data_IF_848312610957
#
_entry.id   IF_848312610957
#
_cell.length_a   1.000
_cell.length_b   1.000
_cell.length_c   1.000
_cell.angle_alpha   90.00
_cell.angle_beta   90.00
_cell.angle_gamma   90.00
#
_symmetry.space_group_name_H-M   'P 1'
#
loop_
_entity.id
_entity.type
_entity.pdbx_description
1 polymer ?
#
# COMPACT_ATOMS: atom_id res chain seq x y z
N UNK A 1 80.80 -3.31 9.35
CA UNK A 1 80.41 -4.43 9.77
C UNK A 1 79.50 -3.67 10.85
N UNK A 2 78.43 -3.65 10.85
CA UNK A 2 77.18 -3.19 11.88
C UNK A 2 76.23 -4.02 11.66
N UNK A 3 75.75 -5.42 12.14
CA UNK A 3 74.24 -5.94 12.07
C UNK A 3 72.88 -5.22 12.33
N UNK A 4 71.74 -5.27 11.98
CA UNK A 4 70.61 -5.13 12.10
C UNK A 4 70.03 -6.20 12.70
N UNK A 5 69.07 -6.18 13.51
CA UNK A 5 68.20 -6.52 14.43
C UNK A 5 66.71 -7.13 13.60
N UNK A 6 66.09 -7.86 12.92
CA UNK A 6 64.79 -8.39 12.23
C UNK A 6 64.13 -8.20 14.09
N UNK A 7 62.70 -7.59 13.49
CA UNK A 7 61.74 -7.44 14.08
C UNK A 7 60.21 -7.85 13.55
N UNK A 8 60.12 -9.52 14.11
CA UNK A 8 58.88 -9.96 13.28
C UNK A 8 58.14 -9.30 14.44
N UNK A 9 56.73 -8.46 13.71
CA UNK A 9 55.83 -8.23 14.33
C UNK A 9 54.47 -8.81 14.15
N UNK A 10 54.37 -9.55 14.61
CA UNK A 10 52.90 -10.79 14.47
C UNK A 10 51.37 -10.02 14.81
N UNK A 11 51.14 -9.95 13.28
CA UNK A 11 50.07 -9.48 12.93
C UNK A 11 48.81 -10.31 13.26
N UNK A 12 47.63 -10.18 14.47
CA UNK A 12 47.02 -10.73 14.73
C UNK A 12 46.11 -10.51 13.83
N UNK A 13 45.52 -11.81 12.80
CA UNK A 13 44.38 -11.69 12.23
C UNK A 13 43.15 -11.72 12.77
N UNK A 14 42.98 -10.98 13.17
CA UNK A 14 41.27 -10.54 13.35
C UNK A 14 40.36 -11.32 12.19
N UNK A 15 39.86 -12.37 12.71
CA UNK A 15 38.94 -13.66 11.95
C UNK A 15 37.37 -12.99 12.01
N UNK A 16 37.19 -12.52 10.05
CA UNK A 16 35.87 -11.62 10.18
C UNK A 16 35.20 -12.60 10.39
N UNK A 17 34.15 -11.97 11.63
CA UNK A 17 32.65 -13.10 11.19
C UNK A 17 32.21 -12.95 10.05
N UNK A 18 31.50 -14.42 10.03
CA UNK A 18 31.33 -14.79 8.62
C UNK A 18 29.56 -14.24 8.63
N UNK A 19 29.02 -13.82 7.22
CA UNK A 19 27.85 -12.61 6.79
C UNK A 19 26.93 -13.85 7.77
N UNK A 20 26.66 -15.07 7.91
CA UNK A 20 25.65 -15.73 8.39
C UNK A 20 24.95 -15.20 10.02
N UNK A 21 26.56 -15.35 10.96
CA UNK A 21 26.47 -15.07 11.76
C UNK A 21 25.52 -13.73 12.50
N UNK A 22 26.18 -12.38 11.56
CA UNK A 22 25.28 -10.89 11.78
C UNK A 22 24.05 -10.93 11.42
N UNK A 23 23.64 -12.29 10.66
CA UNK A 23 22.02 -12.03 10.17
C UNK A 23 21.11 -12.83 11.45
N UNK A 24 21.99 -13.76 12.00
CA UNK A 24 21.16 -14.15 13.47
C UNK A 24 20.88 -13.30 14.29
N UNK A 25 21.80 -12.63 14.36
CA UNK A 25 21.79 -11.43 16.04
C UNK A 25 21.07 -10.58 15.95
N UNK A 26 20.99 -10.04 14.67
CA UNK A 26 20.06 -8.45 14.02
C UNK A 26 18.58 -9.10 13.82
N UNK A 27 18.22 -10.03 13.77
CA UNK A 27 16.82 -10.28 13.66
C UNK A 27 15.82 -10.08 14.33
N UNK A 28 16.38 -10.54 16.16
CA UNK A 28 15.95 -10.35 17.26
C UNK A 28 15.58 -8.67 17.27
N UNK A 29 16.74 -8.64 17.33
CA UNK A 29 16.78 -6.76 17.95
C UNK A 29 16.10 -6.14 17.13
N UNK A 30 16.02 -6.10 15.19
CA UNK A 30 15.07 -5.72 14.69
C UNK A 30 13.77 -5.56 14.31
N UNK A 31 13.60 -6.84 15.48
CA UNK A 31 11.81 -6.99 15.58
C UNK A 31 11.81 -6.25 16.70
N UNK A 32 12.18 -6.74 17.82
CA UNK A 32 12.10 -5.75 19.31
C UNK A 32 12.16 -4.29 19.23
N UNK A 33 12.11 -3.66 18.31
CA UNK A 33 12.83 -2.17 18.06
C UNK A 33 11.42 -1.74 16.79
N UNK A 34 10.69 -2.50 15.99
CA UNK A 34 9.86 -2.20 15.32
C UNK A 34 10.54 -1.46 13.95
N UNK A 35 11.66 -2.16 13.72
CA UNK A 35 12.61 -2.03 12.86
C UNK A 35 12.69 -3.11 11.75
N UNK A 36 12.07 -4.01 11.71
CA UNK A 36 11.55 -5.00 10.45
C UNK A 36 10.16 -4.42 9.83
N UNK A 37 10.64 -3.40 8.81
CA UNK A 37 9.75 -3.36 7.86
C UNK A 37 9.23 -4.66 6.92
N UNK A 38 8.98 -4.86 6.06
CA UNK A 38 8.83 -6.30 5.55
C UNK A 38 9.93 -5.92 4.27
N UNK A 39 10.37 -6.33 4.01
CA UNK A 39 11.39 -6.57 2.73
C UNK A 39 10.37 -6.46 1.54
N UNK A 40 10.27 -5.52 0.99
CA UNK A 40 10.10 -5.66 -0.78
C UNK A 40 10.70 -6.94 -1.03
N UNK A 41 9.78 -7.97 -1.80
CA UNK A 41 10.13 -9.75 -2.00
C UNK A 41 11.50 -8.85 -3.01
N UNK A 42 11.37 -8.05 -4.15
CA UNK A 42 12.41 -7.94 -4.98
C UNK A 42 14.03 -7.45 -4.49
N UNK A 43 13.99 -6.87 -3.27
CA UNK A 43 14.89 -5.91 -3.12
C UNK A 43 16.32 -7.23 -2.95
N UNK A 44 16.58 -8.33 -3.75
CA UNK A 44 17.34 -8.97 -3.77
C UNK A 44 18.77 -8.31 -4.49
N UNK A 45 18.64 -7.55 -5.31
CA UNK A 45 20.00 -6.62 -5.93
C UNK A 45 20.38 -5.61 -5.35
N UNK A 46 19.94 -5.32 -4.82
CA UNK A 46 20.63 -3.88 -4.21
C UNK A 46 21.75 -4.64 -3.12
N UNK A 47 22.81 -3.13 -3.10
CA UNK A 47 24.10 -3.27 -1.86
C UNK A 47 23.94 -2.83 -0.76
N UNK A 48 24.32 -4.12 -0.15
CA UNK A 48 24.10 -4.41 1.45
C UNK A 48 24.15 -3.45 2.10
N UNK A 49 24.73 -2.23 2.15
CA UNK A 49 24.93 -1.14 2.68
C UNK A 49 23.50 -0.54 2.89
N UNK A 50 22.71 0.02 2.17
CA UNK A 50 21.36 0.43 1.79
C UNK A 50 20.83 -0.25 2.42
N UNK A 51 20.74 -1.81 2.07
CA UNK A 51 19.58 -2.14 2.99
C UNK A 51 19.69 -2.39 4.37
N UNK A 52 21.30 -2.40 5.16
CA UNK A 52 21.48 -2.28 6.38
C UNK A 52 21.07 -0.63 7.01
N UNK A 53 21.51 0.22 6.28
CA UNK A 53 21.37 1.29 6.13
C UNK A 53 19.37 2.01 6.76
N UNK A 54 18.87 1.64 6.05
CA UNK A 54 17.10 1.53 6.37
C UNK A 54 16.93 0.76 7.53
N UNK A 55 17.46 -0.74 7.66
CA UNK A 55 17.33 -1.62 9.09
C UNK A 55 17.75 -0.60 10.25
N UNK A 56 18.83 -0.03 10.39
CA UNK A 56 19.72 0.62 11.24
C UNK A 56 18.46 2.07 11.59
N UNK A 57 18.04 2.66 10.59
CA UNK A 57 17.03 4.05 10.77
C UNK A 57 17.66 5.60 10.23
N UNK A 58 18.95 4.69 9.67
CA UNK A 58 19.70 5.88 9.56
C UNK A 58 19.31 6.68 8.01
N UNK A 59 18.10 6.27 7.22
CA UNK A 59 17.91 6.35 6.05
C UNK A 59 16.36 7.27 6.51
N UNK A 60 16.16 8.47 6.33
CA UNK A 60 14.94 9.03 6.76
C UNK A 60 13.65 8.73 5.88
N UNK A 61 13.53 8.47 4.65
CA UNK A 61 12.70 8.24 3.85
C UNK A 61 13.48 6.47 2.76
N UNK A 62 12.12 5.43 2.73
CA UNK A 62 12.25 4.51 1.70
C UNK A 62 10.86 4.10 1.31
N UNK A 63 11.42 3.95 0.02
CA UNK A 63 10.54 3.32 -0.64
C UNK A 63 10.16 1.63 -0.61
N UNK A 64 9.00 1.14 0.12
CA UNK A 64 8.42 0.38 -0.01
C UNK A 64 8.24 -0.89 -1.15
N UNK A 65 8.23 -0.21 -2.25
CA UNK A 65 7.68 -0.92 -3.92
C UNK A 65 9.12 -1.21 -4.24
N UNK A 66 10.16 -0.45 -4.55
CA UNK A 66 11.60 -0.29 -5.53
C UNK A 66 12.29 -0.54 -4.50
N UNK A 67 12.11 -0.25 -3.57
CA UNK A 67 13.39 -0.17 -2.35
C UNK A 67 14.57 0.76 -2.00
N UNK A 68 14.11 2.04 -3.21
CA UNK A 68 14.97 3.08 -2.78
C UNK A 68 15.16 3.43 -0.99
N UNK A 69 16.26 4.12 -0.79
CA UNK A 69 16.21 4.67 0.48
C UNK A 69 17.13 6.12 0.32
N UNK A 70 16.83 6.81 1.05
CA UNK A 70 17.16 8.57 1.00
C UNK A 70 17.13 9.31 1.86
N UNK A 71 17.29 10.35 1.68
CA UNK A 71 16.81 11.75 2.67
C UNK A 71 15.13 11.89 2.88
N UNK A 72 14.78 12.02 1.51
CA UNK A 72 12.99 12.33 1.49
C UNK A 72 12.87 11.74 0.01
N UNK A 73 11.37 12.08 -0.15
CA UNK A 73 10.76 11.68 -1.80
C UNK A 73 11.18 13.26 -2.55
N UNK A 74 11.10 13.09 -3.92
CA UNK A 74 10.77 14.39 -4.64
C UNK A 74 9.44 15.09 -4.54
N UNK A 75 9.42 16.29 -4.46
CA UNK A 75 8.27 17.06 -4.32
C UNK A 75 8.43 17.49 -2.88
N UNK A 76 6.97 18.10 -2.85
CA UNK A 76 6.26 19.25 -1.71
C UNK A 76 6.18 17.61 -0.91
N UNK A 77 6.58 17.55 0.54
CA UNK A 77 6.27 16.47 1.22
C UNK A 77 4.64 16.38 1.92
N UNK A 78 4.17 17.40 2.08
CA UNK A 78 2.87 17.78 2.13
C UNK A 78 1.68 17.30 1.73
N UNK A 79 2.19 17.35 0.15
CA UNK A 79 1.67 16.44 -0.86
C UNK A 79 1.91 15.12 -0.62
N UNK A 80 0.71 14.63 -1.08
CA UNK A 80 0.45 13.12 -1.51
C UNK A 80 1.21 12.75 -2.64
N UNK A 81 1.20 13.81 -3.85
CA UNK A 81 2.54 13.50 -4.67
C UNK A 81 3.79 13.58 -4.84
N UNK A 82 4.43 13.52 -3.25
CA UNK A 82 5.63 13.45 -3.45
C UNK A 82 5.93 11.72 -3.57
N UNK A 83 6.71 12.04 -4.91
CA UNK A 83 7.38 10.72 -5.24
C UNK A 83 8.80 10.26 -5.61
N UNK A 84 8.71 9.02 -5.65
CA UNK A 84 9.96 8.05 -5.21
C UNK A 84 11.04 8.89 -6.86
N UNK A 85 11.83 8.56 -6.56
CA UNK A 85 13.00 9.25 -7.42
C UNK A 85 13.30 7.82 -8.06
N UNK A 86 12.91 6.88 -8.29
CA UNK A 86 13.17 5.80 -8.35
C UNK A 86 12.24 5.11 -9.61
N UNK A 87 11.11 5.17 -8.87
CA UNK A 87 9.82 4.32 -9.18
C UNK A 87 8.40 5.07 -9.83
N UNK A 88 8.73 6.15 -9.37
CA UNK A 88 7.23 7.16 -9.40
C UNK A 88 6.45 6.81 -8.68
N UNK A 89 6.25 6.16 -7.41
CA UNK A 89 5.52 6.09 -6.33
C UNK A 89 5.56 6.70 -5.43
N UNK A 90 4.04 7.06 -5.51
CA UNK A 90 3.43 8.32 -4.45
C UNK A 90 2.89 7.81 -3.24
N UNK A 91 2.56 8.80 -2.13
CA UNK A 91 2.50 8.02 -0.91
C UNK A 91 1.01 7.04 -0.61
N UNK A 92 0.30 7.41 -1.67
CA UNK A 92 -0.71 6.50 -1.67
C UNK A 92 -0.86 4.85 -2.30
N UNK A 93 0.34 4.76 -3.16
CA UNK A 93 0.72 3.97 -3.89
C UNK A 93 1.52 2.74 -2.62
N UNK A 94 2.54 3.77 -2.26
CA UNK A 94 2.70 3.00 -0.92
C UNK A 94 2.47 2.68 -0.03
N UNK A 95 1.29 3.23 0.82
CA UNK A 95 0.42 2.62 1.20
C UNK A 95 -0.37 1.33 1.34
N UNK A 96 -1.11 1.55 0.08
CA UNK A 96 -1.83 0.38 -0.30
C UNK A 96 -0.91 -0.58 -0.69
N UNK A 97 0.28 -0.53 -1.38
CA UNK A 97 1.75 -1.82 -1.66
C UNK A 97 2.20 -2.29 -0.34
N UNK A 98 2.16 -1.45 1.16
CA UNK A 98 2.16 -2.30 2.38
C UNK A 98 1.15 -2.61 3.20
N UNK A 99 -0.26 -2.33 2.87
CA UNK A 99 -1.51 -3.23 2.98
C UNK A 99 -1.48 -4.58 2.40
N UNK A 100 -0.90 -4.81 1.10
CA UNK A 100 -1.06 -5.80 0.14
C UNK A 100 0.11 -6.65 0.42
N UNK A 101 1.30 -6.31 0.71
CA UNK A 101 2.81 -6.76 1.09
C UNK A 101 2.65 -7.26 2.29
N UNK A 102 1.91 -6.09 3.26
CA UNK A 102 2.36 -7.55 4.99
C UNK A 102 1.38 -8.50 5.18
N UNK A 103 0.00 -8.26 4.42
CA UNK A 103 -0.98 -9.51 4.28
C UNK A 103 -1.46 -10.40 3.63
N UNK A 104 -0.56 -10.75 2.33
CA UNK A 104 -0.37 -11.39 1.17
C UNK A 104 0.88 -12.04 1.32
N UNK A 105 0.54 -13.47 1.65
CA UNK A 105 1.90 -14.43 1.52
C UNK A 105 2.40 -14.38 -0.12
N UNK A 106 3.60 -14.60 0.04
CA UNK A 106 4.27 -14.34 -1.17
C UNK A 106 4.11 -16.70 -2.18
N UNK A 107 3.49 -16.34 -2.70
CA UNK A 107 3.21 -17.73 -3.45
C UNK A 107 3.49 -17.58 -5.41
N UNK A 108 4.22 -17.99 -5.92
CA UNK A 108 4.23 -17.78 -7.58
C UNK A 108 2.76 -18.70 -7.82
N UNK A 109 2.06 -19.30 -7.52
CA UNK A 109 0.75 -19.52 -7.62
C UNK A 109 -0.40 -18.78 -7.35
N UNK A 110 -0.65 -18.04 -6.78
CA UNK A 110 -1.28 -17.17 -6.03
C UNK A 110 -1.69 -16.06 -7.38
N UNK A 111 -2.93 -16.09 -7.90
CA UNK A 111 -3.49 -15.55 -9.04
C UNK A 111 -3.45 -13.59 -8.28
N UNK A 112 -2.95 -12.95 -8.82
CA UNK A 112 -3.14 -11.71 -8.46
C UNK A 112 -3.44 -10.31 -9.96
N UNK A 113 -4.69 -10.43 -9.16
CA UNK A 113 -4.98 -9.26 -10.79
C UNK A 113 -4.80 -7.70 -10.08
N UNK A 114 -4.44 -6.64 -10.79
CA UNK A 114 -4.37 -5.41 -10.62
C UNK A 114 -5.10 -4.46 -11.48
N UNK A 115 -6.05 -3.56 -11.35
CA UNK A 115 -6.52 -2.58 -12.04
C UNK A 115 -5.87 -1.23 -11.91
N UNK A 116 -6.10 -0.94 -13.56
CA UNK A 116 -5.25 0.50 -13.70
C UNK A 116 -4.14 0.55 -13.10
N UNK A 117 -2.70 -0.31 -13.67
CA UNK A 117 -1.50 -0.11 -12.47
C UNK A 117 -0.91 1.51 -13.37
N UNK A 118 -0.71 1.62 -12.27
CA UNK A 118 0.23 3.35 -12.06
C UNK A 118 2.09 2.90 -12.55
N UNK A 119 2.06 1.53 -11.76
CA UNK A 119 3.23 1.78 -11.31
C UNK A 119 3.80 1.01 -12.98
N UNK A 120 4.95 1.74 -13.29
CA UNK A 120 5.61 0.95 -14.46
C UNK A 120 5.78 -0.12 -14.67
N UNK A 121 7.13 -0.96 -15.52
CA UNK A 121 7.04 -2.06 -15.96
C UNK A 121 8.03 -3.03 -15.18
N UNK A 122 9.48 -2.28 -14.11
CA UNK A 122 9.68 -2.75 -13.41
C UNK A 122 9.16 -3.45 -11.83
N UNK A 123 8.10 -2.33 -11.51
CA UNK A 123 7.08 -2.83 -10.61
C UNK A 123 6.59 -4.09 -11.39
N UNK A 124 5.75 -4.13 -12.17
CA UNK A 124 5.13 -5.48 -12.61
C UNK A 124 5.90 -6.54 -12.86
N UNK A 125 7.04 -6.60 -13.83
CA UNK A 125 8.12 -7.36 -13.42
C UNK A 125 8.42 -8.23 -12.03
N UNK A 126 8.75 -7.72 -11.18
CA UNK A 126 8.54 -7.77 -10.02
C UNK A 126 7.33 -8.44 -9.36
N UNK A 127 6.08 -8.13 -9.41
CA UNK A 127 4.94 -8.76 -9.04
C UNK A 127 5.14 -10.50 -10.14
N UNK A 128 5.43 -10.25 -11.04
CA UNK A 128 5.07 -11.44 -11.95
C UNK A 128 6.14 -12.71 -11.50
N UNK A 129 7.10 -11.87 -10.70
CA UNK A 129 8.40 -13.01 -10.19
C UNK A 129 7.59 -13.90 -9.14
N UNK A 130 6.77 -13.31 -7.85
CA UNK A 130 6.05 -13.66 -7.25
C UNK A 130 5.13 -14.20 -7.10
N UNK A 131 4.07 -14.06 -8.43
CA UNK A 131 2.69 -14.11 -8.58
C UNK A 131 2.33 -14.66 -9.96
N UNK A 132 1.36 -15.14 -10.29
CA UNK A 132 0.51 -15.57 -11.21
C UNK A 132 0.01 -13.72 -11.49
N UNK A 133 0.58 -13.26 -11.73
CA UNK A 133 0.09 -11.57 -11.95
C UNK A 133 -0.06 -11.47 -13.51
N UNK A 134 -1.13 -10.25 -13.07
CA UNK A 134 -2.18 -9.77 -14.56
C UNK A 134 -2.57 -8.36 -14.14
N UNK A 135 -1.88 -7.57 -15.23
CA UNK A 135 -2.55 -6.00 -14.67
C UNK A 135 -3.86 -5.90 -16.19
N UNK A 136 -4.80 -4.93 -15.62
CA UNK A 136 -5.78 -4.62 -16.25
C UNK A 136 -6.31 -3.14 -16.56
N UNK A 137 -6.81 -2.94 -16.84
CA UNK A 137 -7.44 -1.50 -17.29
C UNK A 137 -8.50 -1.18 -18.11
N UNK A 138 -9.66 -0.47 -18.07
CA UNK A 138 -10.68 0.02 -19.02
C UNK A 138 -10.47 0.26 -20.47
N UNK A 139 -9.20 1.27 -20.48
CA UNK A 139 -8.55 1.47 -21.62
C UNK A 139 -7.00 0.86 -21.87
N UNK A 140 -6.82 -0.80 -22.51
CA UNK A 140 -5.78 -0.97 -22.75
C UNK A 140 -4.42 0.19 -23.03
N UNK A 141 -4.86 1.43 -23.35
CA UNK A 141 -3.99 2.34 -23.75
C UNK A 141 -3.38 3.04 -23.13
N UNK A 142 -3.87 3.42 -21.44
CA UNK A 142 -3.51 4.41 -20.88
C UNK A 142 -2.94 3.86 -19.83
N UNK A 143 -2.24 2.42 -19.26
CA UNK A 143 -1.05 2.37 -18.37
C UNK A 143 -0.79 0.90 -19.30
N UNK A 144 -0.88 1.03 -20.70
CA UNK A 144 -0.24 -0.54 -21.57
C UNK A 144 -0.49 -1.76 -20.02
N UNK A 145 -1.83 -2.21 -20.04
CA UNK A 145 -2.17 -3.28 -19.27
C UNK A 145 -2.52 -4.74 -20.17
N UNK A 146 -2.35 -5.74 -19.18
CA UNK A 146 -2.04 -7.20 -19.90
C UNK A 146 -3.43 -7.74 -20.70
N UNK A 147 -4.94 -6.97 -19.92
CA UNK A 147 -5.68 -7.14 -20.17
C UNK A 147 -7.02 -6.19 -20.49
N UNK A 148 -7.84 -6.10 -21.51
CA UNK A 148 -8.70 -4.96 -21.46
C UNK A 148 -9.80 -5.51 -20.16
N UNK A 149 -10.53 -4.47 -19.03
CA UNK A 149 -11.46 -4.94 -18.34
C UNK A 149 -12.25 -3.96 -17.87
N UNK A 150 -13.59 -4.21 -17.79
CA UNK A 150 -14.59 -3.53 -17.02
C UNK A 150 -15.01 -3.96 -16.00
N UNK A 151 -15.11 -3.33 -14.98
CA UNK A 151 -15.75 -3.47 -13.35
C UNK A 151 -17.18 -3.79 -13.37
N UNK A 152 -17.43 -3.83 -14.40
CA UNK A 152 -19.32 -3.97 -13.94
C UNK A 152 -19.39 -5.04 -15.15
N UNK A 153 -18.41 -5.69 -16.29
CA UNK A 153 -19.08 -6.72 -16.43
C UNK A 153 -17.70 -7.48 -17.00
N UNK A 154 -16.77 -8.36 -15.89
CA UNK A 154 -15.62 -8.92 -16.00
C UNK A 154 -15.64 -10.06 -16.94
N UNK A 155 -14.94 -10.05 -17.91
CA UNK A 155 -14.94 -11.24 -18.61
C UNK A 155 -13.65 -12.42 -17.98
N UNK A 156 -13.81 -12.70 -17.21
CA UNK A 156 -12.84 -13.85 -16.15
C UNK A 156 -13.91 -14.48 -15.15
N UNK A 157 -13.49 -16.11 -15.35
CA UNK A 157 -14.33 -17.27 -15.00
C UNK A 157 -14.89 -16.91 -13.45
N UNK A 158 -15.35 -17.59 -12.95
CA UNK A 158 -16.04 -17.48 -11.00
C UNK A 158 -14.79 -18.29 -10.76
N UNK A 159 -14.28 -17.91 -9.57
CA UNK A 159 -13.55 -18.18 -8.65
C UNK A 159 -12.21 -18.48 -8.77
N UNK A 160 -11.38 -16.99 -10.03
CA UNK A 160 -10.11 -17.20 -11.00
C UNK A 160 -9.05 -16.41 -10.47
N UNK A 161 -9.65 -15.57 -9.12
CA UNK A 161 -8.23 -14.16 -8.77
C UNK A 161 -8.20 -15.00 -7.53
N UNK A 162 -7.34 -14.89 -6.70
CA UNK A 162 -6.84 -14.49 -5.22
C UNK A 162 -6.84 -13.31 -4.49
N UNK A 163 -6.13 -12.31 -4.95
CA UNK A 163 -6.27 -11.04 -4.50
C UNK A 163 -6.55 -10.12 -5.94
N UNK A 164 -7.00 -9.28 -5.74
CA UNK A 164 -7.44 -8.49 -6.70
C UNK A 164 -7.02 -6.81 -5.79
N UNK A 165 -6.53 -5.88 -6.33
CA UNK A 165 -5.84 -4.78 -6.43
C UNK A 165 -6.20 -3.96 -7.40
N UNK A 166 -7.28 -3.00 -6.51
CA UNK A 166 -7.99 -1.90 -7.52
C UNK A 166 -8.05 -0.26 -6.61
N UNK A 167 -6.79 0.20 -6.83
CA UNK A 167 -6.24 1.16 -6.64
C UNK A 167 -7.54 2.88 -7.29
N UNK A 168 -8.32 3.50 -6.99
CA UNK A 168 -8.35 4.65 -7.27
C UNK A 168 -8.78 4.52 -8.23
N UNK A 169 -10.14 3.27 -8.76
CA UNK A 169 -11.01 2.99 -9.91
C UNK A 169 -12.40 3.04 -9.67
N UNK A 170 -12.92 2.35 -8.35
CA UNK A 170 -13.92 2.57 -8.01
C UNK A 170 -14.60 3.60 -8.97
N UNK A 171 -14.54 5.12 -8.20
CA UNK A 171 -15.11 6.35 -8.46
C UNK A 171 -15.43 6.68 -9.66
N UNK A 172 -15.24 6.27 -10.61
CA UNK A 172 -14.48 5.88 -12.08
C UNK A 172 -16.18 5.06 -12.56
N UNK A 173 -16.75 3.73 -11.80
CA UNK A 173 -17.63 3.16 -11.84
C UNK A 173 -18.77 3.27 -11.59
N UNK A 174 -19.81 3.50 -12.66
CA UNK A 174 -21.40 3.74 -12.76
C UNK A 174 -22.02 3.33 -11.63
N UNK A 175 -21.89 2.11 -12.10
CA UNK A 175 -22.89 0.92 -11.16
C UNK A 175 -21.79 0.52 -10.35
N UNK A 176 -21.76 0.85 -8.87
CA UNK A 176 -21.05 0.49 -7.87
C UNK A 176 -21.23 -1.11 -7.06
N UNK A 177 -22.30 -1.56 -7.68
CA UNK A 177 -23.07 -2.50 -6.39
C UNK A 177 -22.73 -3.86 -7.75
N UNK A 178 -23.20 -3.49 -9.41
CA UNK A 178 -22.96 -4.43 -10.25
C UNK A 178 -20.99 -4.91 -10.17
N UNK A 179 -20.30 -3.52 -10.58
CA UNK A 179 -18.56 -3.59 -9.89
C UNK A 179 -18.45 -4.86 -8.89
N UNK A 180 -18.99 -4.17 -7.60
CA UNK A 180 -18.68 -4.98 -6.34
C UNK A 180 -18.73 -6.78 -6.28
N UNK A 181 -20.26 -6.64 -7.18
CA UNK A 181 -20.90 -8.29 -7.42
C UNK A 181 -20.12 -9.13 -8.12
N UNK A 182 -19.22 -8.22 -9.39
CA UNK A 182 -18.42 -8.90 -10.06
C UNK A 182 -16.73 -9.11 -9.54
N UNK A 183 -16.44 -8.43 -8.88
CA UNK A 183 -15.48 -8.53 -8.25
C UNK A 183 -15.45 -9.86 -7.19
N UNK A 184 -16.85 -9.72 -6.13
CA UNK A 184 -17.21 -10.89 -5.37
C UNK A 184 -17.09 -12.47 -6.20
N UNK A 185 -17.27 -12.36 -7.67
CA UNK A 185 -17.98 -13.72 -8.26
C UNK A 185 -16.49 -13.97 -8.90
N UNK A 186 -15.48 -12.89 -9.10
CA UNK A 186 -14.30 -13.55 -9.55
C UNK A 186 -13.56 -13.87 -8.36
N UNK A 187 -13.54 -13.59 -7.08
CA UNK A 187 -12.19 -13.74 -6.42
C UNK A 187 -12.79 -15.50 -5.99
N UNK A 188 -11.85 -16.32 -5.53
CA UNK A 188 -11.76 -17.37 -5.32
C UNK A 188 -12.17 -17.44 -3.63
N UNK A 189 -13.33 -18.85 -3.32
CA UNK A 189 -13.20 -19.08 -1.55
C UNK A 189 -12.18 -18.50 -0.62
N UNK A 190 -12.01 -17.19 0.48
CA UNK A 190 -10.78 -16.83 1.00
C UNK A 190 -10.07 -15.74 0.11
N UNK A 191 -10.95 -15.54 -1.41
CA UNK A 191 -9.83 -14.75 -1.98
C UNK A 191 -9.99 -13.42 -1.08
N UNK A 192 -9.59 -12.30 -1.79
CA UNK A 192 -9.52 -10.76 -1.28
C UNK A 192 -9.24 -9.60 -2.10
N UNK A 193 -10.21 -8.29 -1.61
CA UNK A 193 -9.49 -7.45 -2.65
C UNK A 193 -9.16 -6.45 -1.96
N UNK A 194 -7.75 -5.60 -2.22
CA UNK A 194 -7.42 -4.16 -1.54
C UNK A 194 -7.47 -3.61 -2.76
N UNK A 195 -9.02 -2.29 -1.86
CA UNK A 195 -9.65 -1.59 -2.79
C UNK A 195 -9.14 -0.07 -1.69
N UNK A 196 -8.75 0.59 -2.57
CA UNK A 196 -8.48 2.57 -2.23
C UNK A 196 -9.53 3.01 -2.92
N UNK A 197 -9.96 4.30 -2.69
CA UNK A 197 -10.26 5.59 -3.21
C UNK A 197 -10.55 6.87 -2.86
N UNK A 198 -10.39 7.54 -3.18
CA UNK A 198 -10.27 9.19 -2.57
C UNK A 198 -11.76 8.79 -1.59
N UNK A 199 -11.36 9.20 -0.70
CA UNK A 199 -12.22 9.35 0.38
C UNK A 199 -12.47 10.80 1.02
N UNK A 200 -13.22 11.50 0.40
CA UNK A 200 -13.84 13.21 0.20
C UNK A 200 -15.17 13.30 1.39
N UNK A 201 -16.00 12.80 1.95
CA UNK A 201 -16.97 12.88 2.65
C UNK A 201 -17.61 11.69 2.99
N UNK A 202 -18.26 12.30 4.59
CA UNK A 202 -18.99 10.89 5.32
C UNK A 202 -20.04 10.20 4.45
N UNK A 203 -20.74 10.52 3.61
CA UNK A 203 -21.08 9.62 3.07
C UNK A 203 -21.50 9.83 0.91
N UNK A 204 -21.67 8.74 1.00
CA UNK A 204 -21.12 8.19 -0.57
C UNK A 204 -22.32 8.71 -1.25
N UNK A 205 -21.59 10.02 -2.47
CA UNK A 205 -22.79 10.81 -3.21
C UNK A 205 -21.67 10.97 -4.72
N UNK A 206 -23.18 11.05 -5.65
CA UNK A 206 -22.40 11.51 -7.06
C UNK A 206 -21.82 13.07 -6.59
N UNK A 207 -20.88 13.44 -7.72
CA UNK A 207 -20.81 14.98 -7.57
C UNK A 207 -21.54 16.10 -7.79
N UNK A 208 -21.87 17.32 -6.78
CA UNK A 208 -22.99 17.90 -7.54
C UNK A 208 -22.71 18.44 -8.68
N UNK A 209 -22.07 18.06 -9.49
CA UNK A 209 -21.62 19.15 -10.77
C UNK A 209 -20.64 17.67 -11.59
N UNK A 210 -20.10 17.88 -12.97
CA UNK A 210 -19.75 16.71 -13.57
C UNK A 210 -18.20 17.24 -13.51
N UNK A 211 -17.33 16.15 -12.71
CA UNK A 211 -16.28 15.94 -12.27
C UNK A 211 -15.32 15.10 -12.86
N UNK A 212 -14.26 15.31 -13.47
CA UNK A 212 -13.25 14.94 -14.16
C UNK A 212 -11.64 14.88 -13.92
N UNK A 213 -11.15 13.84 -13.60
CA UNK A 213 -9.54 13.74 -13.60
C UNK A 213 -8.60 14.40 -14.60
N UNK A 214 -7.15 15.32 -14.43
CA UNK A 214 -6.37 15.93 -15.22
C UNK A 214 -6.66 14.86 -16.71
N UNK A 215 -6.55 13.65 -16.48
CA UNK A 215 -6.74 12.69 -17.81
C UNK A 215 -8.14 12.53 -18.60
N UNK A 216 -9.28 13.41 -17.80
CA UNK A 216 -10.51 13.64 -18.52
C UNK A 216 -10.96 12.49 -18.15
N UNK A 217 -10.64 11.53 -17.33
CA UNK A 217 -11.73 10.27 -16.55
C UNK A 217 -12.66 11.04 -15.46
N UNK A 218 -14.10 11.03 -16.33
CA UNK A 218 -15.41 11.10 -15.44
C UNK A 218 -15.30 10.41 -13.80
N UNK A 219 -15.52 11.29 -12.69
CA UNK A 219 -16.16 10.70 -11.04
C UNK A 219 -17.50 10.61 -11.49
N UNK A 220 -17.89 9.61 -11.01
CA UNK A 220 -19.14 8.93 -10.84
C UNK A 220 -19.55 8.93 -9.33
N UNK A 221 -18.49 9.04 -8.88
CA UNK A 221 -19.11 8.79 -7.32
C UNK A 221 -17.49 9.77 -6.15
N UNK A 222 -18.40 10.00 -5.46
CA UNK A 222 -17.60 10.92 -4.20
C UNK A 222 -17.78 10.07 -2.82
N UNK A 223 -16.62 8.54 -2.42
CA UNK A 223 -16.83 7.52 -1.70
C UNK A 223 -16.36 8.34 -0.23
N UNK A 224 -17.84 7.74 0.71
CA UNK A 224 -17.79 8.80 2.04
C UNK A 224 -17.73 6.97 3.12
N UNK A 225 -17.40 7.03 4.75
CA UNK A 225 -17.33 5.92 5.19
C UNK A 225 -18.32 5.08 4.46
N UNK A 226 -19.75 5.13 4.58
CA UNK A 226 -20.73 4.26 4.32
C UNK A 226 -20.61 3.26 2.72
N UNK A 227 -18.90 3.23 2.52
CA UNK A 227 -18.70 2.32 1.47
C UNK A 227 -17.99 1.40 2.15
N UNK A 228 -17.92 1.21 3.45
CA UNK A 228 -18.23 0.18 4.16
C UNK A 228 -19.26 -1.08 4.43
N UNK A 229 -20.25 -0.38 4.73
CA UNK A 229 -21.38 -1.05 4.57
C UNK A 229 -22.09 -1.78 2.78
N UNK A 230 -21.58 -0.66 1.99
CA UNK A 230 -21.69 -1.23 0.97
C UNK A 230 -21.05 -2.23 0.75
N UNK A 231 -19.61 -2.24 0.88
CA UNK A 231 -18.61 -3.57 0.19
C UNK A 231 -19.78 -4.43 1.59
N UNK A 232 -19.77 -4.86 2.43
CA UNK A 232 -20.68 -5.70 3.24
C UNK A 232 -21.65 -6.14 2.95
N UNK A 233 -22.48 -5.42 2.43
CA UNK A 233 -23.77 -5.64 1.77
C UNK A 233 -23.91 -6.11 0.44
N UNK A 234 -22.37 -6.36 0.15
CA UNK A 234 -22.10 -6.72 -1.38
C UNK A 234 -21.53 -8.10 -0.76
N UNK A 235 -21.78 -8.79 0.54
CA UNK A 235 -21.09 -10.25 1.03
C UNK A 235 -19.62 -9.99 1.11
N UNK A 236 -19.19 -8.82 1.49
CA UNK A 236 -17.71 -8.98 1.79
C UNK A 236 -17.51 -9.29 3.73
N UNK A 237 -16.35 -9.61 4.12
CA UNK A 237 -15.85 -9.38 5.39
C UNK A 237 -14.99 -8.59 4.93
N UNK A 238 -14.93 -7.37 6.04
CA UNK A 238 -14.56 -6.00 5.62
C UNK A 238 -13.78 -5.53 6.67
N UNK A 239 -12.25 -4.74 6.60
CA UNK A 239 -11.81 -4.56 7.54
C UNK A 239 -10.67 -3.15 6.86
N UNK A 240 -10.91 -2.33 7.41
CA UNK A 240 -10.63 -0.67 7.36
C UNK A 240 -9.20 -0.76 7.91
N UNK A 241 -8.18 -0.44 6.63
CA UNK A 241 -6.83 -0.59 7.27
C UNK A 241 -6.52 1.14 6.96
N UNK A 242 -5.74 1.57 7.98
CA UNK A 242 -5.26 2.60 8.52
C UNK A 242 -3.92 3.31 8.82
N UNK A 243 -2.90 4.19 9.42
CA UNK A 243 -2.34 4.54 9.85
C UNK A 243 -2.06 4.44 11.47
N UNK A 244 -1.40 4.16 12.32
CA UNK A 244 -1.40 4.57 14.13
C UNK A 244 -2.08 5.85 14.57
N UNK A 245 -1.72 7.35 13.62
CA UNK A 245 -1.83 8.09 13.66
C UNK A 245 -3.31 8.54 12.81
N UNK A 246 -3.84 8.38 12.12
CA UNK A 246 -5.31 8.27 11.35
C UNK A 246 -6.16 7.95 12.26
N UNK A 247 -5.78 6.39 12.80
CA UNK A 247 -6.70 5.60 13.36
C UNK A 247 -6.91 6.35 14.60
N UNK A 248 -5.66 7.18 15.34
CA UNK A 248 -6.37 8.03 16.67
C UNK A 248 -7.16 9.21 16.57
N UNK A 249 -6.91 9.91 15.00
CA UNK A 249 -7.32 11.24 14.56
C UNK A 249 -8.76 10.75 14.42
N UNK A 250 -9.31 10.02 13.87
CA UNK A 250 -10.76 9.32 13.88
C UNK A 250 -11.24 8.90 15.34
N UNK A 251 -10.68 8.42 16.23
CA UNK A 251 -10.98 7.75 17.48
C UNK A 251 -11.55 9.56 18.31
N UNK A 252 -10.22 10.46 18.36
CA UNK A 252 -10.21 11.66 19.30
C UNK A 252 -11.09 12.76 18.43
N UNK A 253 -11.86 12.64 17.25
CA UNK A 253 -12.35 13.29 17.04
C UNK A 253 -14.40 12.97 16.67
N UNK A 254 -14.31 11.90 17.07
CA UNK A 254 -15.73 11.49 17.29
C UNK A 254 -16.11 11.74 18.65
N UNK A 255 -15.13 11.89 19.41
CA UNK A 255 -15.36 12.43 20.45
C UNK A 255 -15.84 13.94 20.72
N UNK A 256 -15.40 14.70 19.95
CA UNK A 256 -15.03 16.01 20.17
C UNK A 256 -16.85 16.69 19.12
N UNK A 257 -17.60 17.14 19.96
CA UNK A 257 -19.37 18.07 19.64
C UNK A 257 -19.28 18.05 17.87
N UNK A 258 -20.16 18.34 17.44
CA UNK A 258 -20.23 19.14 16.01
C UNK A 258 -20.27 20.25 16.09
N UNK A 259 -19.06 20.90 15.22
CA UNK A 259 -19.53 22.22 14.44
C UNK A 259 -20.62 22.78 13.74
N UNK A 260 -20.96 23.78 13.95
CA UNK A 260 -22.44 23.96 13.18
C UNK A 260 -21.67 25.49 12.08
N UNK A 261 -20.70 25.23 11.47
CA UNK A 261 -20.04 25.93 10.40
C UNK A 261 -20.52 26.03 8.99
N UNK A 262 -20.59 24.98 8.50
CA UNK A 262 -21.02 24.17 7.30
C UNK A 262 -20.26 24.32 6.10
N UNK A 263 -19.11 24.76 6.51
CA UNK A 263 -18.25 23.88 5.90
C UNK A 263 -17.24 22.80 5.88
N UNK A 264 -16.66 21.88 5.03
CA UNK A 264 -16.18 20.77 4.49
C UNK A 264 -15.53 20.50 6.17
N UNK A 265 -16.57 19.94 6.82
CA UNK A 265 -16.66 19.73 8.33
C UNK A 265 -15.81 17.79 8.31
N UNK A 266 -14.43 17.77 8.17
CA UNK A 266 -13.66 16.27 8.57
C UNK A 266 -14.17 15.70 9.63
N UNK A 267 -15.03 16.37 10.23
CA UNK A 267 -15.46 15.66 11.84
C UNK A 267 -16.87 14.85 11.48
N UNK A 268 -17.20 15.70 10.29
CA UNK A 268 -19.01 14.65 9.83
C UNK A 268 -18.25 13.33 9.16
N UNK A 269 -17.25 13.15 8.53
CA UNK A 269 -16.90 11.71 7.87
C UNK A 269 -16.96 11.10 9.03
N UNK A 270 -16.41 11.25 9.90
CA UNK A 270 -15.47 10.77 11.55
C UNK A 270 -16.83 9.97 12.14
N UNK A 271 -18.04 10.33 11.95
CA UNK A 271 -19.50 9.85 12.56
C UNK A 271 -19.81 8.51 12.26
N UNK A 272 -19.36 8.43 10.99
CA UNK A 272 -19.78 7.01 10.53
C UNK A 272 -18.67 6.15 10.87
N UNK A 273 -17.76 6.50 10.80
CA UNK A 273 -16.79 5.13 11.48
C UNK A 273 -17.16 4.26 12.46
N UNK A 274 -17.13 3.25 11.85
CA UNK A 274 -17.35 1.73 12.92
C UNK A 274 -15.74 1.57 14.01
N UNK A 275 -15.18 2.38 14.51
CA UNK A 275 -14.31 2.09 15.23
C UNK A 275 -13.90 0.59 15.38
N UNK A 276 -14.63 -0.66 15.50
CA UNK A 276 -14.27 -1.74 15.65
C UNK A 276 -13.62 -2.31 14.10
N UNK A 277 -13.92 -1.46 13.27
CA UNK A 277 -13.57 -1.87 11.84
C UNK A 277 -12.04 -1.36 10.82
N UNK A 278 -11.58 -0.18 11.97
CA UNK A 278 -10.37 -0.08 11.92
C UNK A 278 -9.11 -0.73 12.32
N UNK A 279 -8.23 -0.86 11.64
CA UNK A 279 -6.86 -1.90 11.77
C UNK A 279 -5.60 -0.84 11.70
N UNK A 280 -5.23 -0.24 12.36
CA UNK A 280 -3.47 0.27 12.16
C UNK A 280 -2.75 -0.66 11.81
N UNK A 281 -2.19 -0.24 10.44
CA UNK A 281 -1.38 -1.15 10.11
C UNK A 281 0.20 -0.38 9.62
N UNK A 282 -0.21 0.69 10.25
CA UNK A 282 1.64 1.36 10.47
C UNK A 282 1.73 2.33 11.34
N UNK A 283 2.99 2.27 12.09
CA UNK A 283 3.60 2.94 13.02
C UNK A 283 3.39 4.32 12.08
N UNK A 284 3.56 5.03 13.58
CA UNK A 284 4.00 6.98 12.94
C UNK A 284 5.47 6.95 12.02
N UNK A 285 6.52 6.00 12.93
CA UNK A 285 7.45 5.45 12.56
C UNK A 285 7.82 5.01 11.05
N UNK A 286 7.22 4.21 10.65
CA UNK A 286 6.83 3.61 9.55
C UNK A 286 6.31 4.09 8.39
N UNK A 287 5.17 5.03 9.20
CA UNK A 287 4.33 5.93 7.98
C UNK A 287 5.33 7.34 7.53
N UNK A 288 5.85 7.48 8.37
CA UNK A 288 7.15 8.80 7.88
C UNK A 288 7.77 8.31 6.77
N UNK A 289 8.51 7.17 7.19
CA UNK A 289 10.03 6.85 6.32
C UNK A 289 8.73 6.84 4.99
N UNK A 290 8.08 5.93 4.60
CA UNK A 290 7.00 5.75 3.28
C UNK A 290 6.64 7.36 2.64
N UNK A 291 6.81 8.21 3.64
CA UNK A 291 6.51 9.67 3.02
C UNK A 291 4.66 9.93 3.65
N UNK A 292 4.34 9.12 4.12
CA UNK A 292 3.12 9.46 4.37
C UNK A 292 3.01 9.78 6.01
N UNK A 293 2.51 11.76 5.77
CA UNK A 293 2.23 12.38 6.96
C UNK A 293 0.98 12.14 7.47
N UNK A 294 0.61 12.89 8.91
CA UNK A 294 -0.52 12.58 9.54
C UNK A 294 -1.82 13.31 8.68
N UNK A 295 -1.41 14.48 7.76
CA UNK A 295 -2.37 14.95 6.62
C UNK A 295 -3.04 14.21 5.55
N UNK A 296 -1.81 12.74 5.51
CA UNK A 296 -2.20 12.20 4.81
C UNK A 296 -3.74 11.09 5.50
N UNK A 297 -4.72 11.43 4.85
CA UNK A 297 -5.72 10.78 5.82
C UNK A 297 -5.72 9.61 4.83
N UNK A 298 -5.17 8.29 4.37
CA UNK A 298 -5.28 7.48 3.47
C UNK A 298 -6.01 5.82 4.41
N UNK A 299 -7.01 5.16 3.70
CA UNK A 299 -7.60 4.24 4.04
C UNK A 299 -7.63 3.19 2.82
N UNK A 300 -7.46 1.92 3.20
CA UNK A 300 -7.47 0.79 2.68
C UNK A 300 -8.33 -0.42 3.14
N UNK A 301 -9.40 -0.51 2.16
CA UNK A 301 -10.19 -1.58 2.73
C UNK A 301 -9.83 -2.60 1.99
N UNK A 302 -9.52 -3.77 3.31
CA UNK A 302 -9.39 -5.24 2.99
C UNK A 302 -10.72 -5.87 2.68
N UNK A 303 -11.29 -6.49 2.02
CA UNK A 303 -12.33 -7.13 1.71
C UNK A 303 -11.85 -8.69 1.34
N UNK A 304 -12.68 -9.40 2.34
CA UNK A 304 -12.48 -11.04 2.20
C UNK A 304 -13.80 -11.36 1.77
N UNK A 305 -14.00 -12.51 0.94
CA UNK A 305 -14.78 -13.48 0.16
C UNK A 305 -14.66 -14.24 1.31
N UNK A 306 -15.78 -14.75 1.68
CA UNK A 306 -16.26 -15.69 2.83
C UNK A 306 -15.76 -17.32 1.96
N UNK A 307 -15.03 -18.00 2.65
CA UNK A 307 -14.96 -19.39 2.55
C UNK A 307 -15.95 -20.61 2.33
N UNK A 308 -17.31 -19.91 2.16
CA UNK A 308 -18.94 -20.53 2.29
C UNK A 308 -18.84 -20.89 0.76
#
# INVERSE_FOLDING_TARGET
>A
MSAEPDSDGALTRVRSATPSTVKRVLRPVARRFGLAAPRPWWDRSRPRSQRIGVRLGRTAAWCNICGWAGEGFDGDAHSESAMCPTCGSIARDRFLFWCFASRTPRRRKLRVLETSPRLGHEYRAAMRRWFSYRSSDFDLGAHLADIALDLQKIDLPDDSIDVLITPHVLEHVPDTRLALSEIRRILSAGGRTYLQVPLLQGSTAPPLEPEFHADNTKVYWRFGWDLTTMLRTSGFAVRVLVTDEFARQLVASSAAAPDQSGEFDLRSIRRDVIHADLEPVLTDRQARRLGILPCHQFVVWECLRDSS
#
